data_IF_377101701371
#
_entry.id   IF_377101701371
#
_cell.length_a   1.000
_cell.length_b   1.000
_cell.length_c   1.000
_cell.angle_alpha   90.00
_cell.angle_beta   90.00
_cell.angle_gamma   90.00
#
_symmetry.space_group_name_H-M   'P 1'
#
loop_
_entity.id
_entity.type
_entity.pdbx_description
1 polymer ?
#
# COMPACT_ATOMS: atom_id res chain seq x y z
N UNK A 1 4.69 25.21 -15.60
CA UNK A 1 3.83 26.36 -16.18
C UNK A 1 2.87 26.61 -15.18
N UNK A 2 1.65 25.86 -15.89
CA UNK A 2 0.44 25.35 -15.85
C UNK A 2 -0.10 25.48 -14.08
N UNK A 3 0.67 24.87 -13.39
CA UNK A 3 0.25 24.53 -11.87
C UNK A 3 0.93 25.83 -11.14
N UNK A 4 1.57 26.71 -11.14
CA UNK A 4 2.14 28.02 -10.74
C UNK A 4 1.43 29.08 -10.86
N UNK A 5 0.67 29.38 -12.24
CA UNK A 5 0.26 30.47 -12.66
C UNK A 5 -0.45 30.76 -11.57
N UNK A 6 -0.63 32.51 -11.05
CA UNK A 6 -1.56 32.67 -9.97
C UNK A 6 -0.32 32.85 -8.74
N UNK A 7 0.40 31.71 -8.61
CA UNK A 7 1.31 31.64 -7.34
C UNK A 7 2.35 32.92 -6.70
N UNK A 8 2.14 34.13 -7.29
CA UNK A 8 3.21 34.78 -7.38
C UNK A 8 3.44 35.42 -5.68
N UNK A 9 3.23 34.90 -5.03
CA UNK A 9 3.13 34.95 -3.25
C UNK A 9 4.34 33.71 -2.75
N UNK A 10 4.48 32.79 -3.75
CA UNK A 10 5.33 31.34 -2.98
C UNK A 10 6.72 31.61 -3.60
N UNK A 11 8.08 30.88 -2.40
CA UNK A 11 8.89 30.43 -2.91
C UNK A 11 8.93 29.36 -3.89
N UNK A 12 9.35 29.19 -4.25
CA UNK A 12 9.66 28.11 -5.33
C UNK A 12 11.11 27.89 -4.97
N UNK A 13 11.64 26.25 -4.57
CA UNK A 13 12.62 25.31 -4.09
C UNK A 13 13.15 24.91 -5.49
N UNK A 14 14.66 24.48 -5.99
CA UNK A 14 14.49 23.70 -7.41
C UNK A 14 15.66 23.20 -6.64
N UNK A 15 15.36 21.46 -6.65
CA UNK A 15 16.21 20.48 -6.36
C UNK A 15 16.68 19.86 -7.80
N UNK A 16 18.12 19.47 -7.86
CA UNK A 16 18.35 18.60 -9.06
C UNK A 16 19.30 17.47 -8.37
N UNK A 17 18.24 16.40 -8.50
CA UNK A 17 19.56 14.98 -8.44
C UNK A 17 20.54 14.86 -8.19
N UNK A 18 20.65 15.38 -9.60
CA UNK A 18 22.14 15.28 -10.09
C UNK A 18 23.29 15.77 -9.52
N UNK A 19 23.04 16.61 -8.40
CA UNK A 19 23.57 17.69 -7.40
C UNK A 19 24.49 16.63 -6.34
N UNK A 20 23.37 15.71 -6.21
CA UNK A 20 23.75 14.35 -5.85
C UNK A 20 24.59 13.18 -5.87
N UNK A 21 24.69 13.18 -7.26
CA UNK A 21 25.91 12.31 -7.95
C UNK A 21 27.00 12.24 -7.26
N UNK A 22 28.00 11.01 -7.18
CA UNK A 22 28.93 11.05 -6.24
C UNK A 22 30.11 11.62 -7.48
N UNK A 23 30.64 11.95 -6.85
CA UNK A 23 32.39 12.68 -7.04
C UNK A 23 33.12 11.78 -8.05
N UNK A 24 33.17 10.95 -8.67
CA UNK A 24 33.41 9.86 -9.32
C UNK A 24 33.45 9.84 -10.95
N UNK A 25 33.97 9.30 -11.81
CA UNK A 25 33.96 8.80 -13.18
C UNK A 25 31.90 8.11 -13.61
N UNK A 26 31.98 7.46 -12.79
CA UNK A 26 30.81 7.03 -12.42
C UNK A 26 29.32 7.73 -12.62
N UNK A 27 29.56 9.14 -11.59
CA UNK A 27 28.76 9.48 -11.11
C UNK A 27 28.62 10.86 -12.19
N UNK A 28 30.19 11.67 -12.68
CA UNK A 28 29.69 12.33 -14.45
C UNK A 28 28.89 11.50 -15.39
N UNK A 29 29.01 10.41 -15.98
CA UNK A 29 28.40 9.46 -16.58
C UNK A 29 27.16 9.61 -16.33
N UNK A 30 26.54 9.17 -14.70
CA UNK A 30 25.23 9.34 -14.63
C UNK A 30 24.58 10.74 -14.48
N UNK A 31 25.34 11.77 -14.32
CA UNK A 31 25.04 13.00 -14.33
C UNK A 31 25.24 13.60 -15.93
N UNK A 32 25.39 12.80 -16.99
CA UNK A 32 25.34 12.93 -18.33
C UNK A 32 24.38 12.52 -19.12
N UNK A 33 24.04 11.21 -18.95
CA UNK A 33 23.05 10.63 -19.15
C UNK A 33 21.30 11.33 -18.12
N UNK A 34 21.30 11.94 -17.01
CA UNK A 34 20.63 12.86 -16.57
C UNK A 34 19.76 13.54 -17.31
N UNK A 35 20.91 14.53 -17.71
CA UNK A 35 20.91 15.99 -18.31
C UNK A 35 20.20 15.56 -19.57
N UNK A 36 20.72 14.64 -20.25
CA UNK A 36 19.85 13.83 -21.54
C UNK A 36 18.29 13.57 -21.41
N UNK A 37 18.09 12.63 -20.20
CA UNK A 37 16.53 12.53 -20.11
C UNK A 37 15.83 14.06 -19.41
N UNK A 38 16.58 14.55 -19.17
CA UNK A 38 15.53 15.88 -18.54
C UNK A 38 15.20 17.15 -19.36
N UNK A 39 15.89 17.12 -20.51
CA UNK A 39 16.68 17.65 -21.67
C UNK A 39 15.17 18.43 -22.22
N UNK A 40 14.57 19.30 -22.39
CA UNK A 40 13.05 19.89 -22.30
C UNK A 40 12.19 19.50 -21.56
N UNK A 41 12.22 18.78 -20.25
CA UNK A 41 11.18 18.63 -19.49
C UNK A 41 11.27 19.60 -17.85
N UNK A 42 11.74 20.27 -18.25
CA UNK A 42 12.25 20.96 -17.37
C UNK A 42 11.72 22.70 -17.58
N UNK A 43 10.31 23.83 -17.42
CA UNK A 43 10.92 24.62 -17.64
C UNK A 43 11.25 25.79 -16.09
N UNK A 44 11.26 27.01 -16.05
CA UNK A 44 11.49 28.23 -15.26
C UNK A 44 10.57 28.40 -14.73
N UNK A 45 9.83 28.31 -13.67
CA UNK A 45 8.87 28.70 -13.11
C UNK A 45 8.78 30.51 -12.83
N UNK A 46 8.00 31.08 -13.58
CA UNK A 46 8.09 32.75 -14.07
C UNK A 46 7.39 33.53 -13.53
N UNK A 47 6.28 32.80 -12.68
CA UNK A 47 5.47 33.56 -11.63
C UNK A 47 5.30 33.01 -10.33
N UNK A 48 6.59 33.24 -9.62
CA UNK A 48 6.66 32.60 -8.30
C UNK A 48 7.70 33.91 -7.58
N UNK A 49 7.24 34.39 -6.58
CA UNK A 49 8.10 35.51 -5.20
C UNK A 49 9.43 35.14 -5.69
N UNK A 50 10.09 34.36 -5.56
CA UNK A 50 11.40 33.97 -5.20
C UNK A 50 11.59 32.70 -5.90
N UNK A 51 12.86 32.64 -6.80
CA UNK A 51 13.37 31.40 -6.74
C UNK A 51 14.53 30.73 -6.32
N UNK A 52 14.95 29.89 -5.43
CA UNK A 52 16.06 29.42 -5.28
C UNK A 52 16.76 27.86 -5.23
N UNK A 53 17.73 27.74 -5.37
CA UNK A 53 18.18 26.35 -5.82
C UNK A 53 18.51 25.74 -4.24
N UNK A 54 18.48 24.28 -4.21
CA UNK A 54 17.88 23.74 -3.06
C UNK A 54 19.15 23.73 -2.30
N UNK A 55 20.54 23.81 -2.83
CA UNK A 55 22.11 23.95 -1.88
C UNK A 55 21.82 25.64 -1.37
N UNK A 56 21.22 26.53 -1.98
CA UNK A 56 21.66 27.99 -1.71
C UNK A 56 20.55 27.66 -0.24
N UNK A 57 19.05 27.08 -0.43
CA UNK A 57 18.42 27.46 0.52
C UNK A 57 19.17 26.49 2.29
N UNK A 58 19.80 25.33 1.63
CA UNK A 58 20.92 24.56 3.02
C UNK A 58 21.62 25.57 2.93
N UNK A 59 22.49 26.57 2.87
CA UNK A 59 23.36 27.38 2.80
C UNK A 59 22.70 28.54 3.94
N UNK A 60 21.74 29.15 3.20
CA UNK A 60 21.23 29.80 4.37
C UNK A 60 20.52 29.51 5.81
N UNK A 61 19.59 28.51 5.46
CA UNK A 61 19.46 27.73 6.94
C UNK A 61 20.53 27.21 7.77
N UNK A 62 21.88 27.13 7.27
CA UNK A 62 23.00 26.71 8.34
C UNK A 62 23.74 28.00 8.41
N UNK A 63 23.44 29.28 8.10
CA UNK A 63 23.70 30.37 8.61
C UNK A 63 22.35 31.10 9.79
N UNK A 64 21.28 30.72 9.23
CA UNK A 64 20.21 30.80 10.46
C UNK A 64 20.24 30.24 11.75
N UNK A 65 21.06 28.87 11.89
CA UNK A 65 21.27 28.44 13.03
C UNK A 65 22.77 28.68 13.90
N UNK A 66 23.52 28.72 12.71
CA UNK A 66 24.75 29.51 13.24
C UNK A 66 24.54 31.15 13.95
N UNK A 67 23.34 31.56 13.46
CA UNK A 67 23.00 32.72 14.20
C UNK A 67 22.40 32.65 15.43
N UNK A 68 22.16 31.18 16.20
CA UNK A 68 21.73 31.09 16.83
C UNK A 68 20.34 31.43 16.96
N UNK A 69 19.87 31.41 15.83
CA UNK A 69 18.16 31.35 15.76
C UNK A 69 18.07 29.60 16.15
N UNK A 70 16.22 29.76 16.85
CA UNK A 70 15.99 28.58 16.71
C UNK A 70 15.25 28.14 15.51
N UNK A 71 14.92 27.25 15.37
CA UNK A 71 13.99 26.12 13.82
C UNK A 71 12.68 26.27 15.01
N UNK A 72 11.55 26.73 14.35
CA UNK A 72 10.49 26.39 15.19
C UNK A 72 9.40 25.17 15.16
N UNK A 73 9.40 24.94 16.34
CA UNK A 73 8.33 23.57 16.37
C UNK A 73 7.16 23.79 16.30
N UNK A 74 6.34 23.18 15.57
CA UNK A 74 4.96 22.83 15.97
C UNK A 74 4.33 22.49 17.43
N UNK A 75 3.95 23.44 18.28
CA UNK A 75 3.49 23.03 19.00
C UNK A 75 2.41 22.77 19.38
N UNK A 76 1.50 22.49 18.69
CA UNK A 76 0.29 21.79 18.43
C UNK A 76 0.21 20.33 17.69
N UNK A 77 0.29 19.59 17.82
CA UNK A 77 0.15 18.31 17.92
C UNK A 77 -0.93 17.35 17.01
N UNK A 78 -2.31 18.26 17.00
CA UNK A 78 -3.04 18.19 15.48
C UNK A 78 -3.04 19.11 14.81
N UNK A 79 -1.89 20.09 14.50
CA UNK A 79 -1.81 20.71 13.14
C UNK A 79 -1.57 19.89 12.32
N UNK A 80 -2.24 20.03 11.26
CA UNK A 80 -2.35 18.81 9.64
C UNK A 80 -0.64 19.51 9.12
N UNK A 81 -0.27 18.30 9.11
CA UNK A 81 1.49 18.17 9.03
C UNK A 81 1.34 17.94 7.65
N UNK A 82 0.50 17.02 6.62
CA UNK A 82 0.45 16.80 5.67
C UNK A 82 -0.85 16.09 4.87
N UNK A 83 -0.86 16.84 3.57
CA UNK A 83 -2.14 16.65 2.95
C UNK A 83 -1.63 15.65 1.79
N UNK A 84 -2.13 14.39 1.42
CA UNK A 84 -1.86 13.20 0.65
C UNK A 84 -3.29 12.49 0.59
N UNK A 85 -3.15 12.46 -1.09
CA UNK A 85 -3.89 12.30 -2.19
C UNK A 85 -4.14 10.93 -2.16
N UNK A 86 -5.58 10.45 -2.13
CA UNK A 86 -5.65 9.39 -2.40
C UNK A 86 -5.90 9.10 -4.15
N UNK A 87 -5.74 7.61 -3.80
CA UNK A 87 -6.33 7.24 -5.62
C UNK A 87 -7.95 6.95 -5.62
N UNK A 88 -8.75 7.85 -5.41
CA UNK A 88 -10.45 7.10 -5.21
C UNK A 88 -10.54 6.41 -6.26
N UNK A 89 -11.30 5.34 -6.12
CA UNK A 89 -12.08 4.20 -7.03
C UNK A 89 -12.42 4.82 -7.84
N UNK A 90 -13.73 6.03 -7.27
CA UNK A 90 -14.87 6.43 -7.78
C UNK A 90 -14.81 8.25 -8.13
N UNK A 91 -13.92 8.31 -8.25
CA UNK A 91 -14.06 9.67 -8.75
C UNK A 91 -11.98 10.78 -8.74
N UNK A 92 -12.52 11.94 -8.27
CA UNK A 92 -11.10 12.77 -8.20
C UNK A 92 -10.03 12.23 -6.84
N UNK A 93 -9.38 12.49 -6.91
CA UNK A 93 -8.14 12.47 -5.62
C UNK A 93 -8.90 13.52 -4.31
N UNK A 94 -9.34 12.82 -3.77
CA UNK A 94 -9.14 13.76 -2.42
C UNK A 94 -7.93 13.64 -1.58
N UNK A 95 -7.75 14.47 -0.31
CA UNK A 95 -6.87 15.04 0.13
C UNK A 95 -7.25 15.04 1.31
N UNK A 96 -6.59 14.32 1.79
CA UNK A 96 -6.21 13.24 2.98
C UNK A 96 -5.52 14.24 3.95
N UNK A 97 -6.29 14.90 5.17
CA UNK A 97 -5.29 16.12 6.08
C UNK A 97 -4.53 15.28 7.46
N UNK A 98 -3.39 15.15 7.35
CA UNK A 98 -3.10 13.95 8.59
C UNK A 98 -2.45 15.07 9.47
N UNK A 99 -2.47 15.06 10.37
CA UNK A 99 -2.02 15.60 11.17
C UNK A 99 -0.41 15.27 11.87
N UNK A 100 0.31 15.82 12.63
CA UNK A 100 1.83 15.54 13.25
C UNK A 100 1.45 14.58 14.34
N UNK A 101 0.38 14.37 15.03
CA UNK A 101 0.22 13.47 16.03
C UNK A 101 0.07 11.91 15.23
N UNK A 102 -1.05 12.58 14.51
CA UNK A 102 -1.51 10.63 13.74
C UNK A 102 -0.41 9.94 13.19
N UNK A 103 0.99 10.83 12.39
CA UNK A 103 1.79 10.67 11.37
C UNK A 103 2.73 10.02 12.48
N UNK A 104 3.40 10.85 13.79
CA UNK A 104 3.98 10.07 15.00
C UNK A 104 3.57 9.30 15.35
N UNK A 105 2.69 9.05 15.55
CA UNK A 105 2.25 7.43 16.46
C UNK A 105 1.68 6.21 15.48
N UNK A 106 2.43 6.36 14.15
CA UNK A 106 2.73 5.54 13.28
C UNK A 106 3.97 4.73 13.74
N UNK A 107 5.12 5.61 14.14
CA UNK A 107 6.87 5.47 14.29
C UNK A 107 6.58 4.58 15.71
N UNK A 108 5.50 4.71 16.73
CA UNK A 108 5.67 4.27 18.18
C UNK A 108 4.65 2.87 17.71
N UNK A 109 3.93 2.85 16.62
CA UNK A 109 3.28 1.47 16.22
C UNK A 109 4.16 0.34 15.91
N UNK A 110 5.33 1.33 14.81
CA UNK A 110 6.35 -0.05 14.11
C UNK A 110 7.23 -0.19 15.26
N UNK A 111 7.61 0.45 16.27
CA UNK A 111 8.57 0.16 17.50
C UNK A 111 8.04 -0.42 18.13
N UNK A 112 6.42 -0.64 18.90
CA UNK A 112 5.54 -1.46 19.63
C UNK A 112 6.03 -3.05 18.50
N UNK A 113 5.50 -3.22 17.39
CA UNK A 113 5.75 -4.27 17.16
C UNK A 113 7.56 -5.11 16.93
N UNK A 114 8.37 -4.62 17.24
CA UNK A 114 9.81 -4.56 17.20
C UNK A 114 9.96 -4.93 18.82
N UNK A 115 9.95 -4.30 19.22
CA UNK A 115 9.98 -4.27 20.98
C UNK A 115 8.96 -5.35 21.57
N UNK A 116 7.53 -5.38 21.51
CA UNK A 116 6.56 -6.02 22.09
C UNK A 116 6.44 -7.40 21.67
N UNK A 117 5.88 -7.35 20.40
CA UNK A 117 5.95 -8.49 19.50
C UNK A 117 6.95 -9.54 19.22
N UNK A 118 8.18 -8.62 18.54
CA UNK A 118 9.24 -9.72 18.25
C UNK A 118 10.45 -9.92 19.47
N UNK A 119 9.80 -9.35 20.42
CA UNK A 119 11.25 -9.22 21.84
C UNK A 119 12.60 -8.60 20.98
N UNK A 120 12.55 -7.36 20.40
CA UNK A 120 13.63 -6.95 19.50
C UNK A 120 13.39 -5.22 19.90
N UNK A 121 15.05 -4.86 19.68
CA UNK A 121 15.51 -3.68 20.15
C UNK A 121 15.56 -2.61 18.09
N UNK A 122 14.38 -1.66 18.76
CA UNK A 122 15.16 -0.81 17.30
C UNK A 122 16.51 0.24 17.72
N UNK A 123 17.38 0.02 17.19
CA UNK A 123 18.59 0.25 17.39
C UNK A 123 19.20 0.66 15.98
N UNK A 124 19.06 1.84 15.70
CA UNK A 124 19.39 3.31 14.74
C UNK A 124 20.77 2.77 14.33
N UNK A 125 21.76 2.11 14.96
CA UNK A 125 23.05 1.86 14.90
C UNK A 125 23.57 0.86 14.23
N UNK A 126 22.64 -0.79 14.22
CA UNK A 126 22.21 -1.85 13.64
C UNK A 126 21.02 -1.64 12.67
N UNK A 127 20.32 -1.10 12.69
CA UNK A 127 18.91 -0.97 12.03
C UNK A 127 19.26 -0.76 10.58
N UNK A 128 18.42 -0.86 9.46
CA UNK A 128 18.69 0.01 7.92
C UNK A 128 16.99 -0.41 7.51
N UNK A 129 16.57 0.32 6.72
CA UNK A 129 15.50 0.17 6.26
C UNK A 129 15.50 0.44 4.70
N UNK A 130 15.14 -0.64 3.77
CA UNK A 130 15.13 -0.35 1.81
C UNK A 130 14.10 0.47 2.13
N UNK A 131 13.87 1.52 1.49
CA UNK A 131 12.59 2.66 1.11
C UNK A 131 12.80 2.81 -0.85
N UNK A 132 11.79 1.53 -1.39
CA UNK A 132 11.36 1.70 -2.27
C UNK A 132 10.30 2.14 -2.97
N UNK A 133 9.68 2.17 -2.17
CA UNK A 133 8.03 2.85 -2.39
C UNK A 133 8.13 4.40 -2.08
N UNK A 134 7.33 4.73 -3.70
CA UNK A 134 7.37 6.08 -3.89
C UNK A 134 6.42 7.49 -2.69
N UNK A 135 7.48 8.05 -2.14
CA UNK A 135 7.26 8.83 -0.71
C UNK A 135 6.12 9.96 -0.98
N UNK A 136 5.33 10.04 -2.28
CA UNK A 136 4.02 10.92 -2.43
C UNK A 136 3.01 9.75 -1.96
N UNK A 137 3.33 8.44 -1.86
CA UNK A 137 2.03 8.16 -1.11
C UNK A 137 2.29 7.08 0.68
N UNK A 138 1.53 7.45 1.08
CA UNK A 138 1.62 7.33 2.74
C UNK A 138 2.49 5.99 3.06
N UNK A 139 2.48 4.67 2.41
CA UNK A 139 3.22 3.52 2.58
C UNK A 139 4.45 4.39 2.55
N UNK A 140 4.99 4.78 1.26
CA UNK A 140 6.10 4.92 1.61
C UNK A 140 6.66 6.54 2.33
N UNK A 141 6.08 7.31 2.19
CA UNK A 141 5.43 8.46 3.17
C UNK A 141 6.07 8.11 4.75
N UNK A 142 4.92 7.87 5.28
CA UNK A 142 4.61 7.48 6.64
C UNK A 142 5.88 6.16 7.19
N UNK A 143 5.29 5.46 6.71
CA UNK A 143 6.35 3.53 7.15
C UNK A 143 7.67 3.59 7.14
N UNK A 144 8.26 3.95 5.67
CA UNK A 144 9.52 4.04 5.51
C UNK A 144 10.25 4.93 5.47
N UNK A 145 9.97 6.20 5.21
CA UNK A 145 10.66 7.62 5.37
C UNK A 145 10.96 8.16 6.87
N UNK A 146 9.21 8.54 7.08
CA UNK A 146 9.01 9.39 8.49
C UNK A 146 9.59 8.47 9.66
N UNK A 147 9.38 7.15 9.68
CA UNK A 147 9.70 6.53 10.69
C UNK A 147 11.35 5.97 10.61
N UNK A 148 11.56 5.93 9.62
CA UNK A 148 13.27 5.71 9.63
C UNK A 148 13.93 7.16 10.20
N UNK A 149 12.76 8.35 9.74
CA UNK A 149 13.82 9.77 10.64
C UNK A 149 13.45 9.38 12.07
N UNK A 150 12.20 9.10 12.62
CA UNK A 150 12.02 9.08 13.79
C UNK A 150 12.70 8.23 14.94
N UNK A 151 13.13 7.31 14.21
CA UNK A 151 14.11 6.01 14.79
C UNK A 151 15.75 6.48 14.94
N UNK A 152 15.93 7.36 14.18
CA UNK A 152 17.62 7.76 13.31
C UNK A 152 17.94 6.38 12.79
N UNK A 153 17.13 5.78 11.78
CA UNK A 153 17.36 4.32 11.03
C UNK A 153 17.57 5.05 9.98
N UNK A 154 19.10 4.32 9.61
CA UNK A 154 19.70 4.66 8.02
C UNK A 154 18.71 4.35 6.99
N UNK A 155 18.67 4.59 5.86
CA UNK A 155 17.46 4.24 4.72
C UNK A 155 18.75 4.14 3.46
N UNK A 156 18.64 3.11 2.51
CA UNK A 156 18.88 2.89 1.38
C UNK A 156 17.60 3.29 0.23
N UNK A 157 17.52 4.37 -0.20
CA UNK A 157 16.53 4.92 -0.96
C UNK A 157 16.77 4.52 -2.18
N UNK A 158 15.60 4.11 -2.83
CA UNK A 158 15.53 3.77 -4.69
C UNK A 158 14.69 4.48 -5.33
N UNK A 159 15.05 5.81 -6.45
CA UNK A 159 13.84 6.18 -6.98
C UNK A 159 13.38 5.39 -7.82
N UNK A 160 13.85 4.21 -8.33
CA UNK A 160 13.57 3.50 -8.93
C UNK A 160 13.91 1.79 -8.54
N UNK A 161 12.72 1.00 -8.63
CA UNK A 161 12.83 -0.59 -8.33
C UNK A 161 13.79 -1.14 -9.40
N UNK A 162 14.89 -2.03 -8.73
CA UNK A 162 15.59 -2.97 -9.07
C UNK A 162 15.88 -3.93 -8.08
N UNK A 163 15.33 -5.32 -8.26
CA UNK A 163 15.97 -6.14 -7.80
C UNK A 163 16.81 -6.77 -7.22
N UNK A 164 17.85 -6.26 -8.21
CA UNK A 164 19.46 -6.71 -8.08
C UNK A 164 19.99 -5.26 -6.99
N UNK A 165 19.54 -4.27 -7.15
CA UNK A 165 19.89 -3.33 -6.03
C UNK A 165 19.38 -3.52 -4.71
N UNK A 166 18.21 -4.01 -4.88
CA UNK A 166 17.54 -4.62 -3.32
C UNK A 166 18.71 -5.06 -2.55
N UNK A 167 18.80 -6.53 -3.91
CA UNK A 167 20.11 -7.73 -2.75
C UNK A 167 21.15 -7.34 -2.45
N UNK A 168 22.03 -6.49 -3.60
CA UNK A 168 23.04 -5.79 -3.39
C UNK A 168 22.98 -5.23 -1.95
N UNK A 169 21.63 -3.97 -1.86
CA UNK A 169 21.83 -3.16 -0.42
C UNK A 169 21.76 -3.93 0.54
N UNK A 170 20.66 -5.15 0.60
CA UNK A 170 20.47 -6.62 1.93
C UNK A 170 22.07 -6.41 2.03
N UNK A 171 22.45 -7.28 1.41
CA UNK A 171 24.64 -7.42 1.80
C UNK A 171 25.51 -6.48 2.31
N UNK A 172 24.96 -5.53 1.51
CA UNK A 172 25.92 -4.18 2.21
C UNK A 172 25.70 -3.28 3.13
N UNK A 173 24.27 -3.03 3.24
CA UNK A 173 24.14 -2.20 4.18
C UNK A 173 23.40 -3.00 5.88
N UNK A 174 23.48 -4.39 5.65
CA UNK A 174 22.57 -5.12 6.63
C UNK A 174 21.07 -4.75 6.58
N UNK A 175 20.82 -4.51 5.85
CA UNK A 175 19.03 -3.80 5.37
C UNK A 175 17.99 -5.02 6.40
N UNK A 176 17.31 -4.83 7.17
CA UNK A 176 16.49 -5.90 8.09
C UNK A 176 14.89 -5.15 8.29
N UNK A 177 14.44 -4.44 7.32
CA UNK A 177 13.48 -3.98 7.11
C UNK A 177 12.91 -3.50 5.61
N UNK A 178 12.21 -4.25 5.20
CA UNK A 178 11.77 -4.06 3.45
C UNK A 178 9.98 -4.02 3.80
N UNK A 179 9.87 -3.51 3.01
CA UNK A 179 8.33 -2.98 2.77
C UNK A 179 7.87 -3.00 1.19
N UNK A 180 6.94 -3.37 0.50
CA UNK A 180 6.68 -3.23 -0.68
C UNK A 180 5.80 -3.57 -0.96
N UNK A 181 5.03 -3.55 -2.08
CA UNK A 181 3.66 -3.93 -2.75
C UNK A 181 3.92 -5.41 -2.80
N UNK A 182 2.52 -6.25 -3.43
CA UNK A 182 3.17 -7.80 -4.04
C UNK A 182 3.80 -7.47 -5.27
N UNK A 183 3.86 -7.00 -6.40
CA UNK A 183 4.33 -6.81 -7.66
C UNK A 183 5.62 -6.48 -7.27
N UNK A 184 5.89 -5.72 -5.88
CA UNK A 184 7.39 -5.74 -5.84
C UNK A 184 8.14 -7.34 -5.53
N UNK A 185 7.64 -7.51 -4.34
CA UNK A 185 7.84 -8.64 -4.03
C UNK A 185 8.25 -9.71 -5.26
N UNK A 186 6.79 -10.23 -6.06
CA UNK A 186 6.99 -11.15 -7.07
C UNK A 186 8.27 -10.85 -8.09
N UNK A 187 8.52 -9.52 -8.11
CA UNK A 187 9.61 -9.46 -9.61
C UNK A 187 10.89 -9.53 -8.33
N UNK A 188 11.63 -9.32 -7.58
CA UNK A 188 12.35 -9.69 -6.54
C UNK A 188 12.30 -11.42 -6.22
N UNK A 189 11.41 -11.96 -5.96
CA UNK A 189 11.43 -13.26 -5.87
C UNK A 189 11.63 -14.01 -7.42
N UNK A 190 10.97 -13.84 -8.33
CA UNK A 190 11.33 -13.81 -10.01
C UNK A 190 12.87 -14.13 -10.39
N UNK A 191 13.41 -12.81 -9.94
CA UNK A 191 14.84 -12.33 -10.32
C UNK A 191 15.83 -13.22 -9.27
N UNK A 192 14.93 -13.76 -8.69
CA UNK A 192 16.11 -15.03 -7.91
C UNK A 192 17.18 -14.24 -7.51
N UNK A 193 17.85 -13.18 -7.05
CA UNK A 193 18.41 -12.35 -6.48
C UNK A 193 18.88 -12.29 -4.99
N UNK A 194 17.77 -12.72 -4.37
CA UNK A 194 17.54 -13.11 -2.57
C UNK A 194 18.19 -14.25 -2.31
N UNK A 195 18.14 -15.58 -3.27
CA UNK A 195 18.52 -16.53 -3.13
C UNK A 195 20.07 -16.73 -2.27
N UNK A 196 20.50 -17.36 -1.34
CA UNK A 196 21.66 -17.60 -0.49
C UNK A 196 22.04 -16.35 0.11
N UNK A 197 21.03 -15.12 0.60
CA UNK A 197 21.54 -14.08 0.79
C UNK A 197 21.34 -14.27 2.21
N UNK A 198 22.46 -14.11 3.52
CA UNK A 198 22.26 -14.41 4.89
C UNK A 198 21.23 -13.17 5.01
N UNK A 199 20.08 -13.60 5.54
CA UNK A 199 18.78 -13.02 5.96
C UNK A 199 18.65 -13.00 7.83
N UNK A 200 19.39 -13.30 8.25
CA UNK A 200 19.16 -13.73 10.21
C UNK A 200 19.25 -12.32 10.88
N UNK A 201 19.38 -11.87 10.48
CA UNK A 201 19.25 -10.02 10.88
C UNK A 201 18.00 -9.94 9.92
N UNK A 202 17.05 -10.44 9.50
CA UNK A 202 15.69 -9.47 8.93
C UNK A 202 15.01 -9.84 10.33
N UNK A 203 14.41 -8.14 10.53
CA UNK A 203 13.36 -8.08 11.55
C UNK A 203 11.82 -8.27 11.50
N UNK A 204 11.49 -7.59 10.60
CA UNK A 204 10.52 -7.32 9.64
C UNK A 204 10.39 -7.05 8.17
N UNK A 205 9.88 -7.92 7.34
CA UNK A 205 9.58 -7.68 6.22
C UNK A 205 8.06 -7.91 5.47
N UNK A 206 7.47 -7.51 4.78
CA UNK A 206 5.96 -7.39 4.26
C UNK A 206 5.51 -6.55 3.51
N UNK A 207 4.24 -6.86 3.07
CA UNK A 207 3.88 -6.53 1.73
C UNK A 207 2.31 -5.75 1.98
N UNK A 208 2.00 -4.92 1.22
CA UNK A 208 0.47 -4.01 1.95
C UNK A 208 -0.08 -3.38 0.52
N UNK A 209 -0.86 -2.34 0.50
CA UNK A 209 -1.47 -1.19 -0.27
C UNK A 209 -2.32 -1.88 -1.85
N UNK A 210 -1.85 -3.53 -1.43
CA UNK A 210 -3.05 -4.21 -2.32
C UNK A 210 -3.08 -5.85 -1.69
N UNK A 211 -4.00 -6.52 -1.87
CA UNK A 211 -4.11 -7.75 -2.32
C UNK A 211 -2.61 -8.32 -2.01
N UNK A 212 -2.43 -9.40 -1.21
CA UNK A 212 -1.40 -9.97 -0.93
C UNK A 212 -1.74 -11.19 -0.92
N UNK A 213 -1.24 -12.02 -2.44
CA UNK A 213 -1.71 -13.74 -2.69
C UNK A 213 -1.28 -14.14 -1.50
N UNK A 214 -2.21 -14.88 -1.25
CA UNK A 214 -1.43 -16.37 -0.43
C UNK A 214 -0.32 -17.05 -1.01
N UNK A 215 -0.18 -17.31 -2.62
CA UNK A 215 0.73 -18.02 -2.97
C UNK A 215 2.35 -17.32 -2.53
N UNK A 216 2.15 -15.82 -2.55
CA UNK A 216 3.20 -15.10 -2.29
C UNK A 216 3.36 -15.11 -1.04
N UNK A 217 2.92 -14.89 -0.18
CA UNK A 217 3.05 -15.25 1.20
C UNK A 217 4.49 -16.45 1.18
N UNK A 218 3.62 -17.68 0.83
CA UNK A 218 4.12 -18.95 0.89
C UNK A 218 5.35 -19.09 0.38
N UNK A 219 5.87 -18.27 -0.70
CA UNK A 219 7.27 -18.02 -1.31
C UNK A 219 8.21 -17.50 -0.65
N UNK A 220 7.67 -16.05 -0.22
CA UNK A 220 8.63 -15.69 0.95
C UNK A 220 8.82 -16.45 1.92
N UNK A 221 8.00 -17.02 2.67
CA UNK A 221 8.31 -17.48 4.23
C UNK A 221 9.32 -18.84 3.56
N UNK A 222 9.02 -19.42 2.65
CA UNK A 222 10.20 -20.36 2.24
C UNK A 222 11.66 -19.73 2.01
N UNK A 223 11.89 -18.61 1.60
CA UNK A 223 12.77 -18.08 0.83
C UNK A 223 13.46 -17.17 2.06
N UNK A 224 12.70 -16.96 3.27
CA UNK A 224 13.04 -16.54 4.72
C UNK A 224 13.83 -17.67 4.79
N UNK A 225 13.06 -18.93 4.93
CA UNK A 225 13.55 -19.66 6.48
C UNK A 225 14.61 -20.00 5.79
N UNK A 226 15.13 -20.49 3.94
CA UNK A 226 16.06 -21.00 3.39
C UNK A 226 17.29 -20.24 3.18
N UNK A 227 16.97 -18.89 3.99
CA UNK A 227 18.20 -17.72 3.86
C UNK A 227 18.59 -17.44 5.58
N UNK A 228 17.88 -18.00 6.33
CA UNK A 228 17.90 -17.54 7.58
C UNK A 228 17.41 -17.13 8.84
N UNK A 229 16.44 -16.32 8.21
CA UNK A 229 15.53 -15.30 8.52
C UNK A 229 14.54 -16.02 10.01
N UNK A 230 14.63 -14.96 11.06
CA UNK A 230 13.65 -16.00 12.19
C UNK A 230 12.22 -15.13 12.07
N UNK A 231 11.47 -14.48 11.21
CA UNK A 231 10.05 -13.58 10.94
C UNK A 231 9.89 -14.31 9.54
N UNK A 232 8.29 -14.21 9.72
CA UNK A 232 7.45 -14.47 8.72
C UNK A 232 7.34 -13.47 7.70
N UNK A 233 6.89 -13.53 6.49
CA UNK A 233 6.76 -12.68 5.29
C UNK A 233 5.04 -11.97 6.12
N UNK A 234 5.19 -10.50 6.56
CA UNK A 234 3.97 -10.01 7.09
C UNK A 234 3.06 -9.20 5.49
N UNK A 235 1.35 -9.95 5.95
CA UNK A 235 0.57 -9.03 5.52
C UNK A 235 0.07 -7.81 5.89
N UNK A 236 0.49 -6.46 5.82
CA UNK A 236 -0.59 -5.22 6.13
C UNK A 236 -1.45 -4.79 5.58
N UNK A 237 -2.50 -4.32 6.39
CA UNK A 237 -3.74 -3.62 5.62
C UNK A 237 -3.92 -1.95 6.50
N UNK A 238 -4.00 -1.13 5.39
CA UNK A 238 -4.24 0.06 5.99
C UNK A 238 -4.78 1.12 4.53
N UNK A 239 -4.85 2.43 5.16
CA UNK A 239 -5.76 3.66 3.94
C UNK A 239 -4.67 4.76 4.42
N UNK A 240 -4.62 5.32 3.31
CA UNK A 240 -4.51 6.85 3.76
C UNK A 240 -5.30 7.24 4.79
N UNK A 241 -6.45 7.13 5.47
CA UNK A 241 -7.22 7.98 6.19
C UNK A 241 -6.91 7.37 7.46
N UNK A 242 -5.61 6.82 7.35
CA UNK A 242 -5.11 5.65 8.94
C UNK A 242 -3.93 6.31 8.61
N UNK A 243 -3.16 7.24 7.86
CA UNK A 243 -1.89 7.27 7.73
C UNK A 243 -1.41 6.26 6.72
N UNK A 244 -1.58 5.01 7.14
CA UNK A 244 -0.76 3.79 6.15
C UNK A 244 -1.18 2.65 6.53
N UNK A 245 -1.10 2.49 7.74
CA UNK A 245 -0.68 0.85 8.49
C UNK A 245 -2.06 1.43 9.55
N UNK A 246 -3.24 -0.05 9.71
CA UNK A 246 -3.77 -0.34 11.07
C UNK A 246 -3.63 -1.49 11.41
N UNK A 247 -3.14 -2.54 10.30
CA UNK A 247 -3.07 -4.15 11.00
C UNK A 247 -2.11 -5.16 10.25
N UNK A 248 -0.81 -5.60 10.74
CA UNK A 248 -0.86 -6.32 9.91
C UNK A 248 -0.85 -7.93 10.93
N UNK A 249 -0.45 -8.97 10.09
CA UNK A 249 -0.55 -10.40 10.19
C UNK A 249 0.91 -10.40 11.86
N UNK A 250 1.27 -11.28 12.36
CA UNK A 250 2.29 -11.78 13.41
C UNK A 250 3.55 -12.64 12.34
N UNK A 251 4.67 -11.62 12.50
CA UNK A 251 5.63 -12.16 12.00
C UNK A 251 6.51 -13.30 12.66
N UNK A 252 5.82 -13.58 13.46
CA UNK A 252 6.37 -14.92 14.70
C UNK A 252 5.50 -16.35 13.83
N UNK A 253 4.78 -16.01 13.22
CA UNK A 253 3.82 -17.31 12.84
C UNK A 253 3.23 -17.20 11.05
N UNK A 254 3.06 -18.40 10.50
CA UNK A 254 2.64 -18.31 9.19
C UNK A 254 1.20 -17.86 9.29
N UNK A 255 0.91 -16.86 8.06
CA UNK A 255 -0.27 -16.01 8.19
C UNK A 255 -1.61 -16.76 7.01
N UNK A 256 -2.51 -16.84 7.77
CA UNK A 256 -3.34 -17.85 7.29
C UNK A 256 -3.92 -17.10 6.05
N UNK A 257 -4.89 -18.06 5.05
CA UNK A 257 -4.95 -17.62 4.14
C UNK A 257 -6.16 -16.06 4.15
N UNK A 258 -6.17 -14.68 3.59
CA UNK A 258 -6.81 -13.97 3.50
C UNK A 258 -6.99 -12.80 4.97
N UNK A 259 -6.02 -13.18 5.89
CA UNK A 259 -5.71 -12.61 6.86
C UNK A 259 -5.01 -11.44 6.68
N UNK A 260 -5.58 -10.06 7.08
CA UNK A 260 -4.48 -9.08 7.18
C UNK A 260 -4.38 -8.69 8.69
N UNK A 261 -3.83 -9.73 8.93
CA UNK A 261 -3.53 -9.75 10.70
C UNK A 261 -4.70 -8.86 11.84
N UNK A 262 -3.70 -8.57 13.06
CA UNK A 262 -4.38 -7.83 14.21
C UNK A 262 -4.27 -6.51 14.35
N UNK A 263 -5.22 -5.27 14.95
CA UNK A 263 -4.76 -4.25 14.80
C UNK A 263 -3.55 -3.81 15.31
N UNK A 264 -2.96 -2.69 14.98
CA UNK A 264 -1.50 -1.95 15.66
C UNK A 264 -1.77 -2.16 17.24
N UNK A 265 -0.73 -1.66 17.43
CA UNK A 265 -0.84 -0.64 19.13
C UNK A 265 -1.89 0.73 18.94
N UNK A 266 -2.40 0.85 19.91
CA UNK A 266 -3.74 1.65 20.13
C UNK A 266 -4.60 2.08 18.76
N UNK A 267 -4.98 0.86 17.96
CA UNK A 267 -5.44 0.52 17.06
C UNK A 267 -6.81 -0.70 17.26
N UNK A 268 -7.90 0.15 17.17
CA UNK A 268 -9.30 -0.69 17.82
C UNK A 268 -9.86 -0.80 16.63
N UNK A 269 -10.26 -2.73 16.57
CA UNK A 269 -10.85 -2.84 15.09
C UNK A 269 -12.30 -3.80 15.16
N UNK A 270 -13.38 -3.11 14.82
CA UNK A 270 -14.75 -3.66 14.86
C UNK A 270 -15.49 -3.63 13.18
N UNK A 271 -16.17 -5.00 13.25
CA UNK A 271 -17.46 -5.16 11.64
C UNK A 271 -18.46 -4.18 12.56
N UNK A 272 -19.14 -3.62 11.22
CA UNK A 272 -20.13 -3.47 11.57
C UNK A 272 -21.38 -3.83 10.68
N UNK A 273 -22.95 -3.95 10.49
CA UNK A 273 -23.81 -3.64 10.01
C UNK A 273 -23.30 -2.91 8.42
N UNK A 274 -23.32 -3.30 7.02
CA UNK A 274 -23.02 -2.26 6.05
C UNK A 274 -23.99 -1.22 6.34
N UNK A 275 -23.61 0.26 6.34
CA UNK A 275 -24.30 1.32 5.92
C UNK A 275 -25.22 1.49 7.73
N UNK A 276 -24.85 1.13 8.44
CA UNK A 276 -25.18 1.82 9.91
C UNK A 276 -23.77 1.62 10.83
N UNK A 277 -24.19 1.49 12.22
CA UNK A 277 -22.92 1.41 13.54
C UNK A 277 -23.59 0.40 14.05
N UNK A 278 -24.31 -0.43 13.80
CA UNK A 278 -24.37 -1.44 14.37
C UNK A 278 -23.04 -2.86 14.27
N UNK A 279 -22.37 -3.06 15.39
CA UNK A 279 -21.66 -4.32 15.44
C UNK A 279 -22.31 -5.19 15.24
N UNK A 280 -21.29 -5.88 14.81
CA UNK A 280 -21.78 -7.39 14.34
C UNK A 280 -20.39 -8.18 14.58
N UNK A 281 -20.36 -9.15 15.81
CA UNK A 281 -19.50 -10.42 15.76
C UNK A 281 -19.48 -11.75 15.23
N UNK A 282 -18.26 -12.06 14.94
CA UNK A 282 -18.47 -13.42 14.25
C UNK A 282 -19.21 -13.67 12.79
N UNK A 283 -19.24 -12.24 12.26
CA UNK A 283 -19.70 -12.37 10.86
C UNK A 283 -19.58 -11.36 9.94
N UNK A 284 -19.22 -11.43 8.70
CA UNK A 284 -18.65 -10.27 7.94
C UNK A 284 -19.70 -9.19 7.76
N UNK A 285 -18.34 -7.92 8.03
CA UNK A 285 -19.20 -6.85 8.13
C UNK A 285 -18.39 -5.80 7.75
N UNK A 286 -18.77 -4.88 7.28
CA UNK A 286 -17.75 -3.02 7.17
C UNK A 286 -16.67 -3.36 8.79
N UNK A 287 -15.72 -3.19 7.70
CA UNK A 287 -14.74 -2.82 9.07
C UNK A 287 -14.68 -1.52 9.81
N UNK A 288 -14.76 -0.82 10.59
CA UNK A 288 -14.88 0.28 11.19
C UNK A 288 -13.07 0.12 11.90
N UNK A 289 -12.35 1.46 12.04
CA UNK A 289 -11.36 1.59 13.03
C UNK A 289 -11.13 2.69 13.68
N UNK A 290 -10.87 3.16 14.85
CA UNK A 290 -10.53 3.70 15.88
C UNK A 290 -9.13 4.11 16.70
N UNK A 291 -8.48 4.82 15.91
CA UNK A 291 -6.86 5.02 15.83
C UNK A 291 -6.36 6.67 16.25
N UNK A 292 -5.57 6.47 16.79
CA UNK A 292 -4.78 7.75 17.19
C UNK A 292 -4.05 8.16 15.59
N UNK A 293 -3.80 7.57 14.56
CA UNK A 293 -3.65 7.07 13.48
C UNK A 293 -4.64 8.04 12.44
N UNK A 294 -6.22 8.25 13.14
CA UNK A 294 -6.72 8.90 11.85
C UNK A 294 -6.41 10.04 11.33
N UNK A 295 -7.13 10.39 10.08
CA UNK A 295 -7.14 11.54 9.59
C UNK A 295 -7.79 12.52 10.17
N UNK A 296 -7.37 13.51 10.46
CA UNK A 296 -8.77 15.34 10.42
C UNK A 296 -10.02 15.12 9.54
N UNK A 297 -9.87 14.65 8.49
CA UNK A 297 -10.76 14.46 7.19
C UNK A 297 -10.23 15.18 5.47
N UNK A 298 -11.22 14.98 5.00
CA UNK A 298 -10.67 15.58 3.61
C UNK A 298 -10.72 16.91 3.18
N UNK A 299 -9.27 17.26 2.60
CA UNK A 299 -9.26 19.06 2.44
C UNK A 299 -10.42 19.52 1.87
N UNK A 300 -10.54 20.23 2.60
CA UNK A 300 -12.39 20.98 1.71
C UNK A 300 -13.23 20.38 1.03
N UNK A 301 -13.65 19.25 1.65
CA UNK A 301 -14.63 17.84 1.33
C UNK A 301 -15.41 17.63 2.85
N UNK A 302 -15.74 18.30 3.57
CA UNK A 302 -16.56 17.88 5.17
C UNK A 302 -17.68 17.24 4.70
N UNK A 303 -18.37 16.86 3.80
CA UNK A 303 -19.12 16.28 3.03
C UNK A 303 -18.98 14.77 3.31
N UNK A 304 -17.77 14.73 1.83
CA UNK A 304 -17.39 13.11 2.36
C UNK A 304 -16.50 12.77 3.21
N UNK A 305 -15.62 13.78 4.35
CA UNK A 305 -15.36 13.26 5.64
C UNK A 305 -16.74 12.87 6.05
N UNK A 306 -17.74 13.20 6.40
CA UNK A 306 -18.68 12.96 7.56
C UNK A 306 -19.56 11.60 7.11
N UNK A 307 -19.11 11.17 5.38
CA UNK A 307 -19.46 10.01 5.31
C UNK A 307 -18.61 8.38 5.66
N UNK A 308 -17.25 9.08 5.83
CA UNK A 308 -16.41 8.02 6.96
C UNK A 308 -15.80 7.99 8.68
N UNK A 309 -15.87 9.53 8.66
CA UNK A 309 -15.67 9.41 10.20
C UNK A 309 -17.10 9.35 11.03
N UNK A 310 -17.55 8.66 11.33
CA UNK A 310 -18.65 8.64 12.10
C UNK A 310 -18.56 8.32 13.57
N UNK A 311 -19.45 9.00 14.19
CA UNK A 311 -19.40 8.78 15.78
C UNK A 311 -21.00 7.72 16.05
N UNK A 312 -20.13 6.60 16.67
CA UNK A 312 -20.83 5.61 17.07
C UNK A 312 -21.71 5.93 18.45
N UNK A 313 -22.34 5.01 19.16
CA UNK A 313 -22.98 4.72 20.53
C UNK A 313 -22.18 5.09 21.54
N UNK A 314 -20.48 4.61 21.30
CA UNK A 314 -19.75 4.56 22.18
C UNK A 314 -19.15 5.99 22.70
N UNK A 315 -19.64 6.40 22.00
CA UNK A 315 -18.67 8.00 21.57
C UNK A 315 -17.89 8.86 20.71
N UNK A 316 -17.09 7.28 20.47
CA UNK A 316 -15.50 7.21 19.82
C UNK A 316 -16.57 8.32 17.74
N UNK A 317 -15.42 8.39 17.52
CA UNK A 317 -15.92 8.79 15.97
C UNK A 317 -14.79 7.48 15.26
N UNK A 318 -15.41 6.89 14.94
CA UNK A 318 -14.75 5.58 14.10
C UNK A 318 -14.51 6.00 12.34
N UNK A 319 -13.62 5.77 11.95
CA UNK A 319 -13.57 5.05 10.25
C UNK A 319 -13.56 4.02 10.01
N UNK A 320 -15.15 4.12 8.56
CA UNK A 320 -15.59 3.53 7.71
C UNK A 320 -15.00 3.20 6.60
N UNK A 321 -14.39 1.58 6.67
CA UNK A 321 -12.78 1.63 5.74
C UNK A 321 -13.49 1.71 4.30
N UNK A 322 -14.95 1.13 3.94
CA UNK A 322 -16.01 0.36 2.94
C UNK A 322 -15.25 -0.92 2.64
N UNK A 323 -14.23 -1.71 3.50
CA UNK A 323 -14.23 -3.19 3.25
C UNK A 323 -15.10 -3.69 4.01
N UNK A 324 -15.48 -4.99 3.22
CA UNK A 324 -16.04 -6.68 4.34
C UNK A 324 -14.77 -6.94 4.49
N UNK A 325 -15.42 -7.29 5.72
CA UNK A 325 -13.98 -7.97 6.55
C UNK A 325 -14.71 -8.97 7.55
N UNK A 326 -14.32 -10.14 8.30
CA UNK A 326 -14.59 -11.01 9.26
C UNK A 326 -13.57 -10.62 10.59
N UNK A 327 -13.73 -10.25 11.57
CA UNK A 327 -12.77 -10.62 12.81
C UNK A 327 -12.80 -11.67 13.61
N UNK A 328 -11.80 -12.52 13.55
CA UNK A 328 -11.68 -13.92 14.50
C UNK A 328 -11.98 -13.46 16.30
N UNK A 329 -13.39 -13.99 16.47
CA UNK A 329 -13.33 -13.33 18.09
C UNK A 329 -12.36 -14.58 19.20
N UNK A 330 -11.88 -15.60 18.95
CA UNK A 330 -10.81 -15.76 19.67
C UNK A 330 -9.29 -15.39 19.64
N UNK A 331 -8.48 -15.11 18.43
CA UNK A 331 -7.67 -14.60 18.10
C UNK A 331 -7.24 -12.88 17.59
N UNK A 332 -8.52 -12.34 17.40
CA UNK A 332 -8.34 -10.99 16.59
C UNK A 332 -8.11 -10.47 15.28
N UNK A 333 -7.66 -12.01 14.66
CA UNK A 333 -7.52 -12.27 13.03
C UNK A 333 -8.48 -11.13 12.52
N UNK A 334 -8.30 -10.39 11.39
CA UNK A 334 -9.20 -9.95 10.48
C UNK A 334 -8.62 -10.12 9.31
N UNK A 335 -9.90 -10.92 8.99
CA UNK A 335 -9.70 -11.30 7.43
C UNK A 335 -10.54 -10.55 6.38
N UNK A 336 -9.72 -10.08 5.76
CA UNK A 336 -10.07 -9.34 4.20
C UNK A 336 -11.04 -10.14 3.67
N UNK A 337 -12.64 -9.72 3.18
CA UNK A 337 -13.37 -9.94 2.10
C UNK A 337 -13.40 -9.64 0.78
N UNK A 338 -13.64 -7.98 0.58
CA UNK A 338 -14.02 -7.44 -0.38
C UNK A 338 -13.94 -5.98 -0.45
N UNK A 339 -14.18 -4.86 -1.25
CA UNK A 339 -14.22 -3.96 -1.00
C UNK A 339 -15.83 -3.43 -1.39
N UNK A 340 -16.88 -2.97 -0.26
CA UNK A 340 -17.89 -2.93 -0.02
C UNK A 340 -18.36 -2.49 -1.54
N UNK A 341 -17.92 -1.57 -2.29
CA UNK A 341 -18.60 -1.39 -3.55
C UNK A 341 -18.75 -2.56 -4.82
N UNK A 342 -17.31 -3.48 -4.47
CA UNK A 342 -17.51 -4.38 -5.02
C UNK A 342 -18.16 -5.87 -4.74
N UNK A 343 -18.98 -5.74 -3.85
CA UNK A 343 -19.56 -7.02 -3.35
C UNK A 343 -21.00 -7.18 -4.01
N UNK A 344 -21.53 -8.12 -4.15
CA UNK A 344 -22.40 -8.48 -5.20
C UNK A 344 -23.72 -8.82 -4.32
N UNK A 345 -25.06 -8.83 -4.23
CA UNK A 345 -26.01 -9.71 -3.83
C UNK A 345 -26.63 -10.33 -4.56
N UNK A 346 -26.77 -11.83 -4.78
CA UNK A 346 -26.94 -12.66 -5.92
C UNK A 346 -27.96 -13.65 -4.97
N UNK A 347 -29.44 -13.49 -5.33
CA UNK A 347 -30.82 -14.62 -4.81
C UNK A 347 -30.18 -14.08 -3.12
N UNK A 348 -29.64 -13.26 -2.75
CA UNK A 348 -30.16 -13.24 -1.59
C UNK A 348 -28.25 -13.12 -0.65
N UNK A 349 -27.51 -14.05 -1.59
CA UNK A 349 -25.90 -14.02 -0.71
C UNK A 349 -25.61 -13.29 -1.29
N UNK A 350 -24.16 -12.89 -0.57
CA UNK A 350 -22.94 -12.01 -0.64
C UNK A 350 -21.75 -12.77 -1.45
N UNK A 351 -21.80 -12.21 -2.29
CA UNK A 351 -20.75 -12.88 -3.47
C UNK A 351 -19.29 -11.98 -3.53
N UNK A 352 -18.22 -12.17 -3.21
CA UNK A 352 -17.12 -11.78 -3.01
C UNK A 352 -15.95 -11.81 -4.99
N UNK A 353 -15.87 -10.89 -5.44
CA UNK A 353 -15.17 -11.36 -6.78
C UNK A 353 -13.91 -11.73 -6.26
N UNK A 354 -13.19 -10.83 -5.22
CA UNK A 354 -11.62 -11.42 -4.71
C UNK A 354 -11.77 -13.30 -4.77
N UNK A 355 -12.78 -13.35 -3.99
CA UNK A 355 -12.45 -14.98 -3.99
C UNK A 355 -12.45 -16.04 -4.76
N UNK A 356 -13.68 -15.65 -6.35
CA UNK A 356 -13.50 -16.03 -7.20
C UNK A 356 -12.42 -16.00 -7.87
N UNK A 357 -11.79 -14.16 -8.03
CA UNK A 357 -10.71 -14.45 -9.35
C UNK A 357 -9.65 -15.35 -8.67
N UNK A 358 -9.21 -15.26 -7.56
CA UNK A 358 -8.53 -15.80 -6.57
C UNK A 358 -8.46 -17.57 -6.98
N UNK A 359 -9.55 -18.31 -6.91
CA UNK A 359 -9.86 -19.57 -6.87
C UNK A 359 -9.58 -19.60 -8.29
N UNK A 360 -9.74 -18.90 -9.78
CA UNK A 360 -9.81 -18.84 -10.90
C UNK A 360 -8.02 -18.76 -11.13
N UNK A 361 -7.24 -17.96 -10.85
CA UNK A 361 -6.11 -17.57 -10.81
C UNK A 361 -5.07 -19.22 -10.04
N UNK A 362 -5.98 -20.05 -9.78
CA UNK A 362 -5.22 -21.32 -9.87
C UNK A 362 -5.33 -22.00 -11.15
N UNK A 363 -5.87 -22.03 -11.85
CA UNK A 363 -5.95 -22.86 -12.86
C UNK A 363 -4.90 -22.62 -13.89
N UNK A 364 -4.08 -23.40 -14.49
CA UNK A 364 -3.02 -23.46 -15.02
C UNK A 364 -2.92 -22.52 -16.48
N UNK A 365 -4.27 -22.39 -17.68
CA UNK A 365 -4.43 -21.85 -18.43
C UNK A 365 -5.12 -20.50 -17.93
N UNK A 366 -5.14 -20.07 -17.01
CA UNK A 366 -5.50 -18.62 -16.29
C UNK A 366 -4.21 -17.57 -15.74
N UNK A 367 -3.84 -16.24 -16.71
CA UNK A 367 -2.50 -15.81 -16.34
C UNK A 367 -3.60 -14.58 -15.49
N UNK A 368 -4.08 -13.93 -15.75
CA UNK A 368 -5.20 -12.57 -14.63
C UNK A 368 -6.54 -13.34 -15.20
N UNK A 369 -7.51 -12.43 -13.64
CA UNK A 369 -8.35 -12.18 -14.38
C UNK A 369 -9.52 -11.42 -13.45
N UNK A 370 -10.55 -10.98 -13.81
CA UNK A 370 -11.29 -9.78 -12.91
C UNK A 370 -12.79 -10.41 -12.93
N UNK A 371 -13.60 -10.30 -12.25
CA UNK A 371 -15.28 -10.44 -12.21
C UNK A 371 -15.57 -8.99 -11.54
N UNK A 372 -16.65 -8.86 -12.46
CA UNK A 372 -18.04 -8.01 -11.93
C UNK A 372 -19.03 -8.50 -12.44
N UNK A 373 -19.87 -7.59 -11.51
CA UNK A 373 -21.79 -7.53 -11.54
C UNK A 373 -22.00 -6.99 -12.98
N UNK A 374 -23.02 -7.25 -13.78
CA UNK A 374 -23.36 -6.93 -15.04
C UNK A 374 -25.25 -7.18 -14.44
N UNK A 375 -25.57 -6.67 -15.41
CA UNK A 375 -27.38 -6.27 -15.68
C UNK A 375 -28.31 -5.27 -14.35
N UNK A 376 -29.47 -5.25 -14.28
CA UNK A 376 -30.20 -4.51 -13.55
C UNK A 376 -29.85 -4.82 -11.66
N UNK A 377 -30.03 -3.93 -11.14
CA UNK A 377 -30.63 -4.42 -9.76
C UNK A 377 -31.25 -5.24 -9.28
N UNK A 378 -30.59 -6.24 -8.58
CA UNK A 378 -31.64 -7.41 -8.20
C UNK A 378 -31.76 -8.53 -9.32
N UNK A 379 -30.84 -8.57 -10.58
CA UNK A 379 -30.73 -9.59 -11.19
C UNK A 379 -29.32 -9.23 -11.83
N UNK A 380 -28.58 -9.53 -10.91
CA UNK A 380 -27.00 -9.16 -10.99
C UNK A 380 -26.65 -10.51 -11.85
N UNK A 381 -25.82 -10.37 -12.55
CA UNK A 381 -25.06 -11.95 -12.86
C UNK A 381 -23.60 -11.67 -13.02
N UNK A 382 -22.69 -12.33 -12.70
CA UNK A 382 -21.47 -12.33 -12.23
C UNK A 382 -20.46 -12.35 -13.90
N UNK A 383 -19.88 -11.64 -14.34
CA UNK A 383 -19.26 -11.66 -15.71
C UNK A 383 -17.56 -11.76 -15.41
N UNK A 384 -16.90 -12.52 -15.70
CA UNK A 384 -15.81 -13.45 -15.54
C UNK A 384 -15.01 -13.01 -16.79
N UNK A 385 -13.90 -11.72 -16.64
CA UNK A 385 -12.93 -11.60 -17.52
C UNK A 385 -11.58 -12.24 -17.48
N UNK A 386 -11.48 -13.17 -18.60
CA UNK A 386 -9.88 -13.77 -18.76
C UNK A 386 -8.68 -13.60 -19.55
N UNK A 387 -7.78 -13.21 -18.71
CA UNK A 387 -6.78 -13.58 -19.65
C UNK A 387 -5.65 -14.59 -19.99
N UNK A 388 -6.08 -15.32 -21.01
CA UNK A 388 -5.25 -16.41 -20.77
C UNK A 388 -4.04 -16.78 -20.82
N UNK A 389 -3.06 -17.70 -20.20
CA UNK A 389 -1.47 -17.97 -20.18
C UNK A 389 -1.49 -17.91 -21.59
N UNK A 390 -0.49 -17.55 -21.47
CA UNK A 390 0.82 -17.81 -22.76
C UNK A 390 0.70 -19.13 -23.67
N UNK A 391 1.00 -20.14 -22.76
CA UNK A 391 0.75 -21.55 -23.15
C UNK A 391 -0.29 -21.83 -23.69
N UNK A 392 -1.79 -21.05 -23.21
CA UNK A 392 -2.64 -21.93 -23.61
C UNK A 392 -3.15 -20.51 -24.52
N UNK A 393 -2.70 -19.88 -25.12
CA UNK A 393 -3.04 -18.53 -26.02
C UNK A 393 -4.10 -18.88 -27.23
N UNK A 394 -3.75 -20.17 -27.79
CA UNK A 394 -4.33 -20.88 -29.12
C UNK A 394 -5.48 -21.73 -28.66
N UNK A 395 -6.00 -21.88 -27.55
CA UNK A 395 -6.62 -22.87 -27.29
C UNK A 395 -8.03 -22.32 -27.82
N UNK A 396 -9.27 -23.56 -27.62
CA UNK A 396 -10.24 -23.30 -28.07
C UNK A 396 -11.44 -22.89 -27.00
N UNK A 397 -11.86 -21.45 -26.96
CA UNK A 397 -11.81 -21.24 -26.18
C UNK A 397 -13.42 -21.27 -25.72
N UNK A 398 -14.58 -22.00 -26.62
CA UNK A 398 -15.78 -22.99 -25.82
C UNK A 398 -15.31 -23.78 -24.88
N UNK A 399 -14.49 -24.89 -25.71
CA UNK A 399 -13.48 -25.66 -24.63
C UNK A 399 -13.17 -24.86 -23.27
N UNK A 400 -12.51 -24.16 -22.90
CA UNK A 400 -11.58 -23.30 -21.69
C UNK A 400 -13.06 -22.95 -21.08
N UNK A 401 -13.89 -22.43 -21.63
CA UNK A 401 -15.20 -21.87 -21.04
C UNK A 401 -15.96 -22.97 -20.31
N UNK A 402 -16.33 -23.95 -20.92
CA UNK A 402 -16.37 -25.60 -20.44
C UNK A 402 -15.77 -25.54 -19.59
N UNK A 403 -14.24 -25.80 -19.36
CA UNK A 403 -13.43 -26.31 -18.03
C UNK A 403 -13.43 -24.97 -17.31
N UNK A 404 -13.64 -24.03 -17.34
CA UNK A 404 -13.65 -22.77 -16.11
C UNK A 404 -14.93 -22.89 -15.30
N UNK A 405 -16.19 -22.93 -16.32
CA UNK A 405 -18.04 -23.53 -15.43
C UNK A 405 -17.18 -24.22 -14.47
N UNK A 406 -17.20 -25.83 -15.10
CA UNK A 406 -16.53 -27.00 -14.43
C UNK A 406 -15.77 -26.86 -13.08
N UNK A 407 -14.50 -26.10 -13.45
CA UNK A 407 -14.16 -25.88 -12.41
C UNK A 407 -14.65 -25.44 -10.98
N UNK A 408 -15.62 -24.18 -11.50
CA UNK A 408 -16.06 -23.19 -10.94
C UNK A 408 -17.35 -24.05 -9.67
N UNK A 409 -17.77 -25.18 -10.40
CA UNK A 409 -19.13 -26.03 -9.70
C UNK A 409 -18.67 -26.50 -9.03
N UNK A 410 -17.29 -26.95 -9.02
CA UNK A 410 -16.22 -27.93 -8.17
C UNK A 410 -15.95 -27.16 -7.27
N UNK A 411 -15.13 -25.63 -6.83
CA UNK A 411 -14.73 -25.36 -5.97
C UNK A 411 -15.01 -24.00 -5.43
N UNK A 412 -16.65 -23.48 -6.80
CA UNK A 412 -17.37 -22.20 -5.62
C UNK A 412 -18.52 -22.60 -5.10
N UNK A 413 -19.04 -21.44 -4.64
CA UNK A 413 -20.54 -21.86 -4.54
C UNK A 413 -21.09 -21.78 -5.62
N UNK A 414 -22.37 -22.42 -5.83
CA UNK A 414 -23.50 -22.10 -7.01
C UNK A 414 -23.74 -20.67 -7.75
N UNK A 415 -23.70 -19.33 -6.21
CA UNK A 415 -24.13 -18.15 -6.33
C UNK A 415 -22.95 -17.55 -7.21
N UNK A 416 -21.48 -17.89 -6.73
CA UNK A 416 -20.26 -17.69 -7.08
C UNK A 416 -19.96 -17.82 -8.25
N UNK A 417 -20.39 -19.05 -9.45
CA UNK A 417 -19.84 -19.12 -10.53
C UNK A 417 -20.25 -18.09 -11.86
N UNK A 418 -19.44 -17.69 -12.49
CA UNK A 418 -19.67 -16.57 -13.16
C UNK A 418 -20.72 -17.30 -14.58
N UNK A 419 -21.77 -16.67 -14.94
CA UNK A 419 -22.82 -16.70 -16.13
C UNK A 419 -22.26 -16.33 -17.61
N UNK A 420 -21.31 -15.21 -17.59
CA UNK A 420 -20.75 -14.89 -18.77
C UNK A 420 -19.09 -14.70 -18.75
N UNK A 421 -18.46 -15.39 -19.35
CA UNK A 421 -17.11 -15.69 -19.51
C UNK A 421 -16.75 -14.84 -21.09
N UNK A 422 -15.50 -13.85 -20.18
CA UNK A 422 -14.88 -13.19 -21.59
C UNK A 422 -13.61 -13.12 -21.29
N UNK A 423 -12.86 -13.89 -23.10
CA UNK A 423 -11.13 -13.05 -23.00
C UNK A 423 -11.00 -12.12 -23.72
N UNK A 424 -9.97 -11.85 -22.92
CA UNK A 424 -8.67 -10.33 -22.88
C UNK A 424 -8.29 -10.32 -23.34
N UNK A 425 -7.03 -9.58 -23.90
CA UNK A 425 -5.84 -9.61 -24.19
C UNK A 425 -5.11 -9.37 -22.28
N UNK A 426 -5.62 -8.12 -22.02
CA UNK A 426 -5.16 -7.40 -20.94
C UNK A 426 -5.72 -6.83 -20.06
N UNK A 427 -6.01 -7.30 -18.80
CA UNK A 427 -6.62 -6.23 -17.69
C UNK A 427 -6.55 -4.99 -17.84
N UNK A 428 -7.89 -4.10 -18.04
CA UNK A 428 -6.98 -2.47 -18.12
C UNK A 428 -6.79 -2.02 -16.23
N UNK A 429 -5.83 -1.33 -16.37
CA UNK A 429 -5.14 -0.50 -15.28
C UNK A 429 -5.11 0.47 -15.10
N UNK A 430 -4.83 1.20 -13.70
CA UNK A 430 -4.97 2.43 -13.37
C UNK A 430 -3.46 2.87 -13.47
N UNK A 431 -3.82 4.33 -13.57
CA UNK A 431 -1.87 5.02 -13.21
C UNK A 431 -1.02 4.36 -12.30
N UNK A 432 -1.63 3.26 -11.20
CA UNK A 432 -0.79 3.18 -10.28
C UNK A 432 -0.84 1.25 -10.04
N UNK A 433 -1.29 1.10 -11.46
CA UNK A 433 -1.30 -0.66 -11.64
C UNK A 433 -2.17 -1.19 -11.13
N UNK A 434 -3.24 -1.07 -10.67
CA UNK A 434 -4.34 -1.73 -9.86
C UNK A 434 -5.49 -1.63 -11.17
N UNK A 435 -5.94 -3.30 -11.07
CA UNK A 435 -7.07 -3.54 -12.24
C UNK A 435 -8.42 -2.13 -12.06
N UNK A 436 -8.47 -1.71 -13.45
CA UNK A 436 -10.14 -0.78 -13.23
C UNK A 436 -10.86 -1.40 -14.04
N UNK A 437 -11.72 -1.88 -12.83
CA UNK A 437 -12.87 -2.72 -12.96
C UNK A 437 -14.31 -1.32 -13.46
N UNK A 438 -13.97 -0.52 -13.55
CA UNK A 438 -14.79 0.33 -14.12
C UNK A 438 -14.69 0.58 -15.60
N UNK A 439 -13.68 0.32 -16.50
CA UNK A 439 -13.88 0.13 -17.53
C UNK A 439 -14.04 -1.14 -18.07
N UNK A 440 -14.31 -2.23 -17.66
CA UNK A 440 -15.13 -3.36 -17.34
C UNK A 440 -16.42 -3.61 -17.72
N UNK A 441 -17.10 -3.84 -18.75
CA UNK A 441 -18.60 -3.92 -18.76
C UNK A 441 -19.09 -5.10 -19.40
#
# INVERSE_FOLDING_TARGET
>A
EKAFKGMNHLTLVRCKTAEYFPKTPYGFIANQLYKKKIKGKTAPATDVKKNIDWKELLREGKEYIAAGNEIPIAENPLAVAAIMMTGGTTGNPKGVQLCNEAINNLSYQLCDVVENVLDMKCDPKSDAMLTALPVFHGFGFALCMHVSICTGMPQSLFPQFDAKMCSDAIKKYGINYIFGVPDFFEKVYKAGYLKGIDMSNMKLIGSGGDVVPYSLTEKMDRLLKENGAHCHFVSGYGLTECVTVCSFTDPRREAPQGCIGIPCYNVEAMTVKPGTTDEVKGEDGELCIYAPTLMEGYYHDPDETAKVLVKHNDGKVWLHTGDMCYIEQETGDIYYRQRLKRVYKISGYLVYPSFIEEAYRAMAEIYDCCVIGVGEEGQTKLKLFVVKNKKFKNDDEEMLKKKIIEFGMQNLSKWSVPKIIEFIDALPRTKIGKVDFKVLK
#
